data_IF_945574762043
#
_entry.id   IF_945574762043
#
_cell.length_a   1.000
_cell.length_b   1.000
_cell.length_c   1.000
_cell.angle_alpha   90.00
_cell.angle_beta   90.00
_cell.angle_gamma   90.00
#
_symmetry.space_group_name_H-M   'P 1'
#
loop_
_entity.id
_entity.type
_entity.pdbx_description
1 polymer ?
#
# COMPACT_ATOMS: atom_id res chain seq x y z
N UNK A 1 24.88 4.24 -1.17
CA UNK A 1 23.58 4.95 -1.61
C UNK A 1 23.09 4.29 0.39
N UNK A 2 22.45 5.26 0.79
CA UNK A 2 21.13 4.88 1.95
C UNK A 2 20.28 4.64 2.23
N UNK A 3 19.94 3.25 1.53
CA UNK A 3 18.97 2.68 1.34
C UNK A 3 17.47 2.95 2.25
N UNK A 4 17.98 2.74 3.67
CA UNK A 4 16.90 3.37 4.71
C UNK A 4 16.87 5.21 4.24
N UNK A 5 17.12 5.79 3.68
CA UNK A 5 17.20 7.02 3.96
C UNK A 5 16.54 7.22 2.22
N UNK A 6 17.22 6.61 1.26
CA UNK A 6 16.23 6.63 0.51
C UNK A 6 14.71 5.76 0.24
N UNK A 7 14.06 5.02 1.01
CA UNK A 7 12.94 4.08 1.29
C UNK A 7 12.23 5.50 2.26
N UNK A 8 12.46 6.20 3.53
CA UNK A 8 11.91 6.55 4.07
C UNK A 8 11.79 7.95 3.20
N UNK A 9 12.44 8.71 2.40
CA UNK A 9 11.82 9.55 1.43
C UNK A 9 10.84 9.25 0.21
N UNK A 10 11.22 8.51 -0.22
CA UNK A 10 9.80 7.76 -1.13
C UNK A 10 8.99 7.42 -0.66
N UNK A 11 8.87 6.83 0.53
CA UNK A 11 7.64 6.83 1.18
C UNK A 11 6.78 7.53 1.41
N UNK A 12 7.67 8.71 2.13
CA UNK A 12 7.04 9.51 2.20
C UNK A 12 5.77 11.12 0.94
N UNK A 13 6.74 10.89 0.29
CA UNK A 13 5.91 11.02 -0.94
C UNK A 13 4.90 10.21 -1.54
N UNK A 14 5.40 9.46 -1.63
CA UNK A 14 4.30 8.01 -1.94
C UNK A 14 3.08 8.11 -1.18
N UNK A 15 2.85 8.30 0.60
CA UNK A 15 1.63 8.37 1.06
C UNK A 15 0.98 9.25 1.10
N UNK A 16 1.49 10.66 0.79
CA UNK A 16 0.90 11.71 0.58
C UNK A 16 0.04 11.65 -0.88
N UNK A 17 0.48 11.46 -1.92
CA UNK A 17 -0.62 10.85 -3.60
C UNK A 17 -1.31 10.28 -3.34
N UNK A 18 -0.93 8.70 -2.19
CA UNK A 18 -1.93 7.60 -1.67
C UNK A 18 -3.12 8.27 -0.99
N UNK A 19 -2.66 9.18 0.03
CA UNK A 19 -3.89 10.12 0.92
C UNK A 19 -4.60 11.01 0.01
N UNK A 20 -4.40 11.75 -0.85
CA UNK A 20 -4.55 12.40 -1.74
C UNK A 20 -5.65 11.90 -3.16
N UNK A 21 -5.22 10.25 -3.45
CA UNK A 21 -5.95 9.69 -4.00
C UNK A 21 -7.64 9.12 -3.59
N UNK A 22 -7.15 8.51 -2.23
CA UNK A 22 -8.32 8.02 -0.93
C UNK A 22 -9.40 9.08 -1.02
N UNK A 23 -8.85 10.40 -0.53
CA UNK A 23 -9.83 11.86 -0.48
C UNK A 23 -10.84 11.99 -2.05
N UNK A 24 -10.67 11.22 -2.82
CA UNK A 24 -11.33 11.78 -3.95
C UNK A 24 -12.57 10.52 -3.66
N UNK A 25 -12.60 9.71 -3.59
CA UNK A 25 -13.48 8.58 -2.99
C UNK A 25 -14.51 8.99 -2.67
N UNK A 26 -16.13 8.71 -3.08
CA UNK A 26 -17.58 9.23 -2.58
C UNK A 26 -18.15 7.69 -1.89
N UNK A 27 -18.86 8.26 -0.81
CA UNK A 27 -18.86 6.73 0.17
C UNK A 27 -19.96 6.33 -0.21
N UNK A 28 -21.19 7.06 -1.35
CA UNK A 28 -22.25 6.20 -2.13
C UNK A 28 -21.51 5.45 -2.79
N UNK A 29 -20.50 5.22 -2.78
CA UNK A 29 -19.31 4.42 -4.63
C UNK A 29 -18.72 3.00 -4.02
N UNK A 30 -18.60 3.26 -2.60
CA UNK A 30 -17.86 2.18 -1.86
C UNK A 30 -18.25 0.52 -2.55
N UNK A 31 -19.44 0.04 -2.67
CA UNK A 31 -19.53 -0.97 -3.12
C UNK A 31 -19.67 -1.31 -4.59
N UNK A 32 -19.41 -0.78 -5.29
CA UNK A 32 -19.48 0.01 -6.64
C UNK A 32 -18.08 -1.06 -6.95
N UNK A 33 -18.09 -1.81 -8.17
CA UNK A 33 -16.96 -2.67 -9.10
C UNK A 33 -17.20 -2.43 -10.35
N UNK A 34 -16.06 -2.35 -11.07
CA UNK A 34 -16.07 -2.24 -12.92
C UNK A 34 -16.26 -3.97 -13.21
N UNK A 35 -16.50 -4.88 -12.28
CA UNK A 35 -16.24 -6.21 -12.96
C UNK A 35 -16.78 -6.87 -11.79
N UNK A 36 -17.43 -8.25 -11.78
CA UNK A 36 -17.95 -8.93 -10.91
C UNK A 36 -16.56 -9.67 -9.93
N UNK A 37 -15.47 -9.72 -10.57
CA UNK A 37 -14.68 -11.05 -10.38
C UNK A 37 -13.19 -9.70 -9.92
N UNK A 38 -13.88 -8.20 -9.84
CA UNK A 38 -12.40 -7.01 -8.55
C UNK A 38 -13.37 -7.11 -7.62
N UNK A 39 -12.33 -6.02 -6.94
CA UNK A 39 -12.14 -5.97 -5.64
C UNK A 39 -13.99 -4.56 -5.46
N UNK A 40 -14.60 -4.11 -5.07
CA UNK A 40 -14.98 -3.06 -4.87
C UNK A 40 -14.04 -1.64 -4.39
N UNK A 41 -14.88 -0.74 -4.70
CA UNK A 41 -13.86 0.63 -4.65
C UNK A 41 -13.32 0.54 -3.29
N UNK A 42 -14.48 0.63 -2.04
CA UNK A 42 -14.42 0.54 -0.81
C UNK A 42 -13.16 -0.97 -0.56
N UNK A 43 -13.19 -2.24 -1.07
CA UNK A 43 -12.32 -2.70 -0.81
C UNK A 43 -10.67 -2.36 -1.41
N UNK A 44 -10.45 -2.24 -2.29
CA UNK A 44 -9.47 -1.76 -2.93
C UNK A 44 -9.01 -0.54 -2.41
N UNK A 45 -9.95 0.19 -1.98
CA UNK A 45 -9.68 1.48 -0.81
C UNK A 45 -9.03 1.15 0.71
N UNK A 46 -9.71 0.44 0.78
CA UNK A 46 -9.52 -0.27 2.41
C UNK A 46 -7.97 -1.31 2.16
N UNK A 47 -7.81 -2.09 1.17
CA UNK A 47 -6.53 -2.18 1.01
C UNK A 47 -5.31 -1.54 0.80
N UNK A 48 -5.19 -0.55 -0.09
CA UNK A 48 -4.47 0.10 -0.54
C UNK A 48 -4.05 1.06 1.18
N UNK A 49 -5.14 1.35 1.42
CA UNK A 49 -4.63 2.06 2.83
C UNK A 49 -3.36 1.27 4.23
N UNK A 50 -3.84 -0.24 4.04
CA UNK A 50 -3.71 -1.29 4.99
C UNK A 50 -2.15 -1.58 4.32
N UNK A 51 -1.91 -1.72 3.09
CA UNK A 51 -0.01 -2.36 2.22
C UNK A 51 1.14 -1.67 3.07
N UNK A 52 0.75 -0.40 3.48
CA UNK A 52 1.90 0.21 4.21
C UNK A 52 2.59 -0.58 5.65
N UNK A 53 1.74 -0.36 6.37
CA UNK A 53 1.74 -0.74 7.72
C UNK A 53 2.13 -2.02 7.96
N UNK A 54 0.96 -3.27 7.12
CA UNK A 54 0.82 -4.47 7.36
C UNK A 54 2.46 -4.94 6.40
N UNK A 55 2.61 -4.45 5.84
CA UNK A 55 3.64 -5.33 5.09
C UNK A 55 4.98 -4.47 5.91
N UNK A 56 5.37 -3.50 6.04
CA UNK A 56 6.45 -3.50 6.87
C UNK A 56 6.89 -3.98 8.30
N UNK A 57 5.01 -4.59 8.83
CA UNK A 57 4.91 -5.04 10.14
C UNK A 57 5.30 -6.38 9.90
N UNK A 58 5.12 -6.92 9.06
CA UNK A 58 5.10 -8.92 7.76
C UNK A 58 6.70 -8.73 8.16
N UNK A 59 7.34 -7.49 7.62
CA UNK A 59 8.83 -8.03 7.33
C UNK A 59 9.86 -7.40 8.57
N UNK A 60 9.04 -7.31 9.77
CA UNK A 60 9.55 -6.91 10.89
C UNK A 60 10.45 -8.39 11.76
N UNK A 61 9.56 -9.36 11.65
CA UNK A 61 10.35 -10.84 11.86
C UNK A 61 11.35 -11.60 10.65
N UNK A 62 12.19 -11.85 10.90
CA UNK A 62 12.55 -12.98 9.81
C UNK A 62 11.97 -14.14 8.88
N UNK A 63 11.21 -14.54 9.68
CA UNK A 63 10.47 -15.72 8.69
C UNK A 63 8.65 -15.18 9.51
N UNK A 64 7.81 -15.59 8.62
CA UNK A 64 6.70 -15.49 8.48
C UNK A 64 5.81 -16.73 7.94
N UNK A 65 4.56 -16.91 8.27
CA UNK A 65 3.72 -18.03 7.47
C UNK A 65 2.82 -16.87 6.33
N UNK A 66 2.60 -17.46 5.52
CA UNK A 66 1.70 -16.89 4.22
C UNK A 66 0.35 -15.89 4.97
N UNK A 67 0.05 -14.35 4.96
CA UNK A 67 -1.08 -14.25 5.14
C UNK A 67 -2.40 -14.45 4.93
N UNK A 68 -3.12 -14.88 5.66
CA UNK A 68 -4.74 -14.61 5.82
C UNK A 68 -5.47 -13.04 5.47
N UNK A 69 -5.56 -12.75 4.26
CA UNK A 69 -5.93 -11.22 4.00
C UNK A 69 -7.39 -11.42 3.26
N UNK A 70 -7.90 -10.88 4.52
CA UNK A 70 -9.52 -10.71 4.70
C UNK A 70 -9.79 -9.31 3.73
N UNK A 71 -10.54 -9.55 2.78
CA UNK A 71 -11.00 -8.41 1.83
C UNK A 71 -11.93 -7.71 2.58
N UNK A 72 -12.29 -7.25 3.56
CA UNK A 72 -12.95 -6.13 3.76
C UNK A 72 -13.45 -4.87 3.08
N UNK A 73 -14.88 -4.48 3.30
CA UNK A 73 -15.12 -3.07 2.35
C UNK A 73 -15.14 -2.11 3.06
N UNK A 74 -14.57 -0.88 3.36
CA UNK A 74 -14.47 -0.14 3.92
C UNK A 74 -16.25 0.67 4.17
N UNK A 75 -16.56 1.49 5.21
CA UNK A 75 -17.99 1.96 5.38
C UNK A 75 -17.77 3.45 5.36
N UNK A 76 -17.12 3.66 5.63
CA UNK A 76 -16.63 5.52 5.44
C UNK A 76 -15.09 6.11 5.03
N UNK A 77 -14.96 7.07 4.30
CA UNK A 77 -13.77 7.71 3.99
C UNK A 77 -12.88 7.73 5.15
N UNK A 78 -13.18 8.32 6.23
CA UNK A 78 -12.77 8.83 7.51
C UNK A 78 -12.32 7.16 7.91
N UNK A 79 -12.79 6.45 7.66
CA UNK A 79 -12.60 5.07 8.26
C UNK A 79 -11.23 4.17 7.40
N UNK A 80 -11.21 5.45 6.24
CA UNK A 80 -10.02 4.93 5.10
C UNK A 80 -8.83 5.58 5.23
N UNK A 81 -9.17 6.84 5.89
CA UNK A 81 -7.84 7.89 6.05
C UNK A 81 -7.37 7.61 7.90
N UNK A 82 -8.33 7.09 8.34
CA UNK A 82 -7.84 6.73 10.07
C UNK A 82 -7.35 5.12 9.57
N UNK A 83 -7.15 4.23 8.81
CA UNK A 83 -6.48 3.31 8.16
C UNK A 83 -4.73 3.40 7.81
N UNK A 84 -5.34 4.69 6.82
CA UNK A 84 -4.15 4.84 6.33
C UNK A 84 -3.21 5.95 7.08
N UNK A 85 -3.60 6.23 8.32
CA UNK A 85 -2.88 7.47 9.23
C UNK A 85 -1.71 6.07 10.11
N UNK A 86 -2.55 4.64 10.71
CA UNK A 86 -2.21 4.25 11.85
C UNK A 86 -1.28 3.35 10.54
N UNK A 87 -1.48 2.77 9.32
CA UNK A 87 -0.67 2.25 8.82
C UNK A 87 0.48 3.25 8.05
N UNK A 88 0.25 4.29 7.87
CA UNK A 88 1.83 5.00 7.44
C UNK A 88 2.37 5.06 8.99
N UNK A 89 1.81 5.24 10.17
CA UNK A 89 2.79 5.31 11.26
C UNK A 89 3.58 4.21 11.43
N UNK A 90 2.83 3.17 11.76
CA UNK A 90 3.66 1.85 11.70
C UNK A 90 5.12 1.59 10.65
N UNK A 91 4.63 1.95 9.30
CA UNK A 91 5.36 1.56 8.22
C UNK A 91 6.51 2.82 8.49
N UNK A 92 5.94 4.31 8.88
CA UNK A 92 7.44 5.23 9.77
C UNK A 92 8.39 4.60 9.95
N UNK A 93 7.75 4.00 11.63
CA UNK A 93 8.73 3.59 12.40
C UNK A 93 9.41 2.55 12.00
N UNK A 94 8.77 1.33 11.74
CA UNK A 94 10.17 0.43 10.94
C UNK A 94 10.78 1.17 9.76
N UNK A 95 10.25 1.82 8.87
CA UNK A 95 11.53 2.58 7.77
C UNK A 95 12.65 3.26 8.42
N UNK A 96 12.50 3.78 9.56
CA UNK A 96 13.48 4.63 10.15
C UNK A 96 14.35 4.08 11.01
N UNK A 97 13.85 2.59 11.79
CA UNK A 97 14.68 2.28 12.82
C UNK A 97 15.46 0.67 11.95
N UNK A 98 15.36 0.54 10.51
CA UNK A 98 16.24 -0.61 10.26
C UNK A 98 17.28 0.04 9.76
N UNK A 99 18.36 -0.53 10.23
CA UNK A 99 19.93 -0.54 9.91
C UNK A 99 19.85 -1.25 8.63
N UNK A 100 21.69 -0.75 8.26
CA UNK A 100 22.21 -1.77 6.92
C UNK A 100 22.46 -3.37 6.98
N UNK A 101 22.59 -3.75 7.92
CA UNK A 101 22.22 -5.17 8.13
C UNK A 101 21.17 -5.23 8.48
N UNK A 102 20.10 -5.21 8.62
CA UNK A 102 18.50 -5.59 9.06
C UNK A 102 18.23 -5.48 8.10
N UNK A 103 18.24 -4.77 6.74
CA UNK A 103 18.04 -4.40 5.18
C UNK A 103 18.49 -5.72 4.16
N UNK A 104 19.79 -5.65 4.67
CA UNK A 104 19.87 -6.85 4.15
C UNK A 104 19.66 -8.54 4.49
N UNK A 105 18.97 -8.81 5.74
CA UNK A 105 18.80 -9.99 6.57
C UNK A 105 17.71 -10.22 5.79
N UNK A 106 18.21 -11.78 5.13
CA UNK A 106 17.67 -12.88 5.15
C UNK A 106 15.88 -13.05 5.53
N UNK A 107 14.96 -12.46 4.58
CA UNK A 107 13.37 -12.38 5.29
C UNK A 107 12.98 -14.06 4.30
N UNK A 108 12.55 -14.97 4.70
CA UNK A 108 11.80 -15.98 4.44
C UNK A 108 10.02 -16.08 4.74
N UNK A 109 9.10 -16.51 3.34
CA UNK A 109 7.98 -16.64 3.81
C UNK A 109 7.28 -18.14 3.29
N UNK A 110 6.82 -18.41 4.69
CA UNK A 110 6.33 -20.00 4.48
C UNK A 110 5.41 -20.79 4.82
N UNK A 111 5.02 -22.18 4.12
CA UNK A 111 3.50 -21.98 4.35
C UNK A 111 3.44 -23.72 4.98
N UNK A 112 2.93 -24.07 5.87
CA UNK A 112 2.78 -25.55 6.32
C UNK A 112 4.46 -25.32 6.99
N UNK A 113 5.10 -24.81 7.24
CA UNK A 113 6.61 -25.40 7.28
C UNK A 113 7.39 -25.64 6.45
N UNK A 114 6.94 -25.30 5.19
CA UNK A 114 7.85 -25.34 3.92
C UNK A 114 8.48 -23.98 3.38
N UNK A 115 9.45 -23.29 2.94
CA UNK A 115 9.75 -21.97 2.26
C UNK A 115 9.61 -22.15 1.07
N UNK A 116 9.01 -21.09 1.26
CA UNK A 116 8.19 -20.89 -0.09
C UNK A 116 9.15 -20.01 -1.46
N UNK A 117 9.74 -18.50 -0.37
CA UNK A 117 10.36 -17.50 -0.67
C UNK A 117 11.34 -17.50 0.12
N UNK A 118 12.71 -16.86 -0.03
CA UNK A 118 13.16 -16.32 0.66
C UNK A 118 14.12 -15.16 -0.21
N UNK A 119 14.36 -14.00 0.43
CA UNK A 119 14.92 -12.65 -0.54
C UNK A 119 15.64 -11.53 0.83
N UNK A 120 16.12 -10.30 0.97
CA UNK A 120 16.47 -9.57 2.05
C UNK A 120 15.73 -9.49 2.10
N UNK A 121 15.53 -8.31 3.24
CA UNK A 121 14.44 -7.66 4.15
C UNK A 121 14.03 -6.32 2.83
N UNK A 122 15.41 -5.61 2.37
CA UNK A 122 15.46 -4.72 1.17
C UNK A 122 14.39 -4.68 -0.35
N UNK A 123 15.02 -5.93 -0.41
CA UNK A 123 13.97 -6.34 -1.56
C UNK A 123 12.31 -6.59 -1.38
N UNK A 124 12.16 -7.06 -0.32
CA UNK A 124 10.48 -7.53 0.15
C UNK A 124 9.97 -5.94 0.47
N UNK A 125 10.76 -4.79 1.01
CA UNK A 125 10.15 -3.55 1.28
C UNK A 125 9.83 -3.10 -0.13
N UNK A 126 10.57 -3.43 -1.37
CA UNK A 126 10.64 -2.77 -2.93
C UNK A 126 9.55 -3.76 -3.48
N UNK A 127 9.81 -4.56 -3.54
CA UNK A 127 9.19 -5.36 -4.31
C UNK A 127 8.02 -5.60 -3.74
N UNK A 128 7.12 -5.70 -2.61
CA UNK A 128 6.17 -6.01 -2.07
C UNK A 128 5.08 -5.24 -1.41
N UNK A 129 5.85 -4.35 -0.67
CA UNK A 129 5.05 -3.02 0.08
C UNK A 129 5.34 -2.11 -0.93
N UNK A 130 5.91 -1.41 -1.56
CA UNK A 130 6.27 -0.18 -2.44
C UNK A 130 5.65 -0.46 -4.02
N UNK A 131 5.87 -1.46 -4.58
CA UNK A 131 5.46 -1.96 -5.75
C UNK A 131 3.86 -2.14 -5.45
N UNK A 132 3.46 -2.89 -4.45
CA UNK A 132 1.95 -3.11 -4.24
C UNK A 132 1.31 -1.77 -4.24
N UNK A 133 1.60 -1.01 -3.38
CA UNK A 133 0.82 0.16 -3.31
C UNK A 133 0.93 1.06 -4.72
N UNK A 134 2.07 1.18 -5.47
CA UNK A 134 1.56 1.93 -7.05
C UNK A 134 0.93 1.21 -7.81
N UNK A 135 0.72 -0.56 -7.79
CA UNK A 135 0.19 -1.45 -8.84
C UNK A 135 -1.04 -0.79 -8.11
N UNK A 136 -1.60 -0.83 -6.76
CA UNK A 136 -3.43 -0.53 -6.44
C UNK A 136 -3.41 0.71 -6.51
N UNK A 137 -2.79 1.83 -6.21
CA UNK A 137 -3.26 2.78 -6.45
C UNK A 137 -3.37 3.65 -7.81
N UNK A 138 -3.07 2.73 -9.13
CA UNK A 138 -2.78 2.89 -10.22
C UNK A 138 -4.27 1.73 -10.48
N UNK A 139 -4.30 1.10 -10.09
CA UNK A 139 -5.80 0.06 -10.44
C UNK A 139 -7.11 1.57 -10.13
N UNK A 140 -6.62 2.19 -8.88
CA UNK A 140 -7.95 3.03 -8.51
C UNK A 140 -8.01 4.11 -8.83
N UNK A 141 -6.77 4.50 -9.97
CA UNK A 141 -6.71 5.59 -10.58
C UNK A 141 -7.91 5.74 -11.83
N UNK A 142 -8.16 4.61 -12.39
CA UNK A 142 -9.24 3.31 -13.41
C UNK A 142 -10.15 3.83 -12.89
N UNK A 143 -10.82 3.35 -11.57
CA UNK A 143 -12.16 3.19 -10.72
C UNK A 143 -12.54 4.59 -10.78
N UNK A 144 -11.69 5.48 -10.41
CA UNK A 144 -11.75 6.82 -10.39
C UNK A 144 -12.59 7.47 -11.38
N UNK A 145 -11.41 7.49 -12.53
CA UNK A 145 -12.03 7.16 -13.92
C UNK A 145 -13.01 6.98 -14.56
N UNK A 146 -13.77 5.86 -14.53
CA UNK A 146 -15.16 5.12 -14.65
C UNK A 146 -15.86 5.48 -14.26
N UNK A 147 -15.94 6.30 -13.08
CA UNK A 147 -17.16 6.75 -11.87
C UNK A 147 -17.10 7.99 -12.26
N UNK A 148 -16.19 8.66 -13.20
CA UNK A 148 -16.24 9.61 -13.69
C UNK A 148 -15.83 10.90 -12.45
N UNK A 149 -15.33 10.29 -11.59
CA UNK A 149 -14.20 10.71 -10.46
C UNK A 149 -12.87 11.86 -10.67
N UNK A 150 -13.11 13.12 -10.49
CA UNK A 150 -11.47 13.69 -10.89
C UNK A 150 -10.25 12.76 -10.46
N UNK A 151 -9.11 12.48 -11.34
CA UNK A 151 -8.28 11.61 -10.19
C UNK A 151 -6.80 12.92 -10.41
N UNK A 152 -6.53 12.42 -8.88
CA UNK A 152 -5.42 13.38 -8.68
C UNK A 152 -4.28 13.12 -10.15
N UNK A 153 -3.40 14.26 -10.01
CA UNK A 153 -1.79 14.20 -10.72
C UNK A 153 -0.94 13.23 -9.77
N UNK A 154 -0.35 12.06 -10.50
CA UNK A 154 0.40 11.19 -9.97
C UNK A 154 1.82 11.21 -11.01
N UNK A 155 2.91 11.33 -10.33
CA UNK A 155 3.90 11.22 -11.13
C UNK A 155 4.17 12.18 -11.81
N UNK A 156 3.23 12.92 -12.37
CA UNK A 156 2.81 13.59 -13.29
C UNK A 156 1.33 13.95 -13.26
N UNK A 157 1.34 15.08 -14.56
CA UNK A 157 -0.15 15.54 -14.90
C UNK A 157 -1.32 14.63 -15.56
N UNK A 158 -2.81 14.50 -14.75
CA UNK A 158 -3.46 13.70 -15.25
C UNK A 158 -4.49 14.31 -15.99
N UNK A 159 -5.48 14.02 -16.62
CA UNK A 159 -6.53 14.61 -17.58
C UNK A 159 -6.93 16.00 -17.20
N UNK A 160 -7.21 15.87 -15.31
CA UNK A 160 -8.32 16.48 -14.24
C UNK A 160 -6.92 17.62 -13.59
N UNK A 161 -5.77 17.60 -13.47
CA UNK A 161 -4.67 17.86 -12.64
C UNK A 161 -3.46 18.72 -13.57
N UNK A 162 -3.32 20.03 -13.86
CA UNK A 162 -1.79 20.11 -14.35
C UNK A 162 -0.90 20.88 -13.51
N UNK A 163 -0.36 20.02 -12.50
CA UNK A 163 0.93 20.31 -11.18
C UNK A 163 0.59 21.65 -10.94
#
# INVERSE_FOLDING_TARGET
>A
MNLQKTYVEEFKREIAMTRDSLKRIPEDKLSWKPHEKSMSLGQLALHIALIPGQLTQLFSELEREVPNVPLHEARSIDQLLHALDENEEIARNHLMNWNAEELEADWSMVDGGQILLTEPRWVMIRSLMFNHLYHHRGQLTVYLRLLNISVPAIYGASADEFE
#
